data_IF_880979033902
#
_entry.id   IF_880979033902
#
_cell.length_a   1.000
_cell.length_b   1.000
_cell.length_c   1.000
_cell.angle_alpha   90.00
_cell.angle_beta   90.00
_cell.angle_gamma   90.00
#
_symmetry.space_group_name_H-M   'P 1'
#
loop_
_entity.id
_entity.type
_entity.pdbx_description
1 polymer ?
#
# COMPACT_ATOMS: atom_id res chain seq x y z
N UNK A 1 -23.91 -7.76 -27.97
CA UNK A 1 -22.84 -8.12 -27.32
C UNK A 1 -22.78 -7.41 -25.73
N UNK A 2 -23.60 -7.89 -24.75
CA UNK A 2 -23.34 -7.93 -23.27
C UNK A 2 -22.46 -7.19 -22.83
N UNK A 3 -22.01 -5.92 -22.35
CA UNK A 3 -20.96 -5.45 -21.80
C UNK A 3 -21.42 -5.44 -20.28
N UNK A 4 -20.44 -6.97 -20.17
CA UNK A 4 -20.23 -7.81 -18.58
C UNK A 4 -20.52 -6.18 -17.88
N UNK A 5 -21.70 -5.73 -17.07
CA UNK A 5 -21.25 -4.97 -15.98
C UNK A 5 -20.78 -5.54 -14.95
N UNK A 6 -19.95 -5.02 -14.41
CA UNK A 6 -18.54 -4.99 -13.43
C UNK A 6 -19.11 -5.39 -12.05
N UNK A 7 -19.86 -6.38 -11.39
CA UNK A 7 -20.44 -7.31 -10.72
C UNK A 7 -19.67 -7.23 -9.58
N UNK A 8 -20.23 -6.81 -8.53
CA UNK A 8 -20.03 -7.16 -7.11
C UNK A 8 -19.69 -8.72 -7.10
N UNK A 9 -18.40 -9.23 -6.56
CA UNK A 9 -17.98 -11.16 -6.21
C UNK A 9 -18.02 -10.94 -4.92
N UNK A 10 -18.99 -11.82 -4.19
CA UNK A 10 -19.34 -12.45 -3.11
C UNK A 10 -18.41 -13.84 -3.42
N UNK A 11 -18.03 -14.39 -2.99
CA UNK A 11 -16.81 -15.62 -2.40
C UNK A 11 -17.07 -16.36 -1.09
N UNK A 12 -17.32 -17.46 -1.24
CA UNK A 12 -16.98 -17.97 0.61
C UNK A 12 -15.90 -18.75 0.40
N UNK A 13 -14.79 -18.12 1.23
CA UNK A 13 -13.45 -18.78 1.48
C UNK A 13 -13.26 -19.95 2.24
N UNK A 14 -14.05 -20.17 3.26
CA UNK A 14 -14.41 -21.40 4.21
C UNK A 14 -15.80 -21.05 4.54
N UNK A 15 -16.74 -22.07 5.22
CA UNK A 15 -18.07 -21.76 6.08
C UNK A 15 -18.10 -20.52 6.57
N UNK A 16 -17.29 -20.15 7.24
CA UNK A 16 -17.51 -18.58 8.15
C UNK A 16 -16.72 -17.67 7.90
N UNK A 17 -16.35 -17.87 6.69
CA UNK A 17 -15.51 -16.44 6.14
C UNK A 17 -15.76 -15.99 5.01
N UNK A 18 -16.65 -15.10 4.22
CA UNK A 18 -17.44 -14.89 3.12
C UNK A 18 -16.42 -13.35 3.08
N UNK A 19 -16.36 -13.27 1.59
CA UNK A 19 -15.72 -11.78 1.10
C UNK A 19 -16.78 -11.25 -0.46
N UNK A 20 -16.73 -9.63 -0.29
CA UNK A 20 -17.64 -9.09 -1.25
C UNK A 20 -16.48 -7.87 -1.41
N UNK A 21 -16.21 -8.43 -2.80
CA UNK A 21 -15.04 -7.66 -3.82
C UNK A 21 -15.93 -6.80 -4.68
N UNK A 22 -15.91 -5.49 -4.46
CA UNK A 22 -16.35 -4.15 -5.46
C UNK A 22 -15.46 -3.65 -6.41
N UNK A 23 -14.88 -3.89 -7.66
CA UNK A 23 -13.75 -3.35 -8.45
C UNK A 23 -14.03 -1.54 -8.35
N UNK A 24 -13.01 -0.88 -8.46
CA UNK A 24 -12.44 0.62 -8.35
C UNK A 24 -13.59 1.20 -9.28
N UNK A 25 -13.47 0.78 -10.24
CA UNK A 25 -14.88 1.21 -11.32
C UNK A 25 -15.93 0.99 -11.69
N UNK A 26 -16.69 0.41 -10.22
CA UNK A 26 -18.00 0.04 -9.96
C UNK A 26 -19.05 1.05 -9.74
N UNK A 27 -19.64 2.02 -11.19
CA UNK A 27 -20.64 2.97 -10.53
C UNK A 27 -21.59 3.02 -9.07
N UNK A 28 -21.61 3.95 -8.40
CA UNK A 28 -21.94 4.07 -7.39
C UNK A 28 -24.04 3.71 -6.68
N UNK A 29 -24.41 3.60 -7.78
CA UNK A 29 -25.62 2.94 -7.76
C UNK A 29 -25.42 1.35 -8.30
N UNK A 30 -24.79 1.06 -8.99
CA UNK A 30 -24.73 -0.60 -9.49
C UNK A 30 -24.22 -1.41 -7.57
N UNK A 31 -23.27 -0.38 -7.25
CA UNK A 31 -22.17 -0.94 -5.95
C UNK A 31 -23.55 -0.84 -5.18
N UNK A 32 -24.51 0.09 -4.95
CA UNK A 32 -25.58 0.11 -3.92
C UNK A 32 -26.58 -1.02 -4.35
N UNK A 33 -27.11 -1.42 -5.20
CA UNK A 33 -28.06 -2.13 -5.51
C UNK A 33 -27.64 -3.55 -5.54
N UNK A 34 -26.64 -3.61 -5.88
CA UNK A 34 -25.64 -5.47 -5.09
C UNK A 34 -25.37 -5.35 -4.26
N UNK A 35 -25.25 -4.56 -2.99
CA UNK A 35 -24.97 -4.39 -1.49
C UNK A 35 -26.15 -4.67 -1.02
N UNK A 36 -27.58 -4.10 -1.27
CA UNK A 36 -28.55 -4.31 -1.08
C UNK A 36 -28.95 -5.87 -1.13
N UNK A 37 -29.54 -6.50 -2.41
CA UNK A 37 -29.40 -7.64 -2.64
C UNK A 37 -28.68 -8.68 -1.61
N UNK A 38 -26.95 -8.25 -1.98
CA UNK A 38 -26.01 -9.16 -0.96
C UNK A 38 -26.83 -9.04 0.64
N UNK A 39 -27.15 -8.11 0.97
CA UNK A 39 -27.07 -8.25 2.59
C UNK A 39 -28.72 -8.63 2.77
N UNK A 40 -29.78 -8.90 1.96
CA UNK A 40 -30.95 -9.17 2.28
C UNK A 40 -30.64 -11.05 2.24
N UNK A 41 -29.54 -11.22 1.45
CA UNK A 41 -29.07 -12.88 1.35
C UNK A 41 -28.83 -13.15 2.46
N UNK A 42 -27.57 -12.56 2.46
CA UNK A 42 -26.59 -12.68 4.11
C UNK A 42 -27.80 -12.65 5.35
N UNK A 43 -28.91 -11.69 5.30
CA UNK A 43 -29.74 -12.01 6.97
C UNK A 43 -30.52 -12.93 6.63
N UNK A 44 -30.91 -14.05 5.42
CA UNK A 44 -32.21 -14.45 4.99
C UNK A 44 -31.14 -15.88 5.25
N UNK A 45 -30.33 -16.40 5.12
CA UNK A 45 -28.67 -17.32 5.06
C UNK A 45 -28.72 -17.58 6.30
N UNK A 46 -27.65 -16.35 7.57
CA UNK A 46 -27.13 -16.11 8.49
C UNK A 46 -27.47 -15.47 9.68
N UNK A 47 -28.92 -14.88 9.52
CA UNK A 47 -29.70 -14.10 10.37
C UNK A 47 -28.81 -13.43 10.68
N UNK A 48 -28.44 -13.15 12.27
CA UNK A 48 -28.08 -12.50 13.11
C UNK A 48 -26.84 -12.44 13.25
N UNK A 49 -25.69 -13.60 13.07
CA UNK A 49 -25.21 -14.52 13.10
C UNK A 49 -23.92 -13.99 12.52
N UNK A 50 -24.12 -13.02 11.50
CA UNK A 50 -23.00 -12.04 10.41
C UNK A 50 -22.27 -10.96 10.83
N UNK A 51 -21.01 -10.45 10.80
CA UNK A 51 -20.42 -9.27 10.69
C UNK A 51 -19.76 -8.63 9.54
N UNK A 52 -20.69 -7.50 9.24
CA UNK A 52 -19.08 -7.26 8.49
C UNK A 52 -17.63 -6.37 8.67
N UNK A 53 -16.77 -6.70 8.19
CA UNK A 53 -15.64 -5.93 8.33
C UNK A 53 -15.60 -5.40 6.93
N UNK A 54 -15.78 -3.86 6.85
CA UNK A 54 -15.34 -3.28 5.81
C UNK A 54 -14.26 -2.54 5.68
N UNK A 55 -13.19 -3.37 5.26
CA UNK A 55 -11.78 -3.36 4.78
C UNK A 55 -11.36 -1.77 4.01
N UNK A 56 -12.74 -0.88 3.47
CA UNK A 56 -12.54 0.30 2.94
C UNK A 56 -12.59 1.57 3.65
N UNK A 57 -12.46 2.67 3.48
CA UNK A 57 -13.29 4.09 3.70
C UNK A 57 -14.45 3.51 4.17
N UNK A 58 -14.67 5.21 5.24
CA UNK A 58 -16.04 4.41 5.84
C UNK A 58 -17.02 4.53 5.03
N UNK A 59 -18.19 3.80 5.30
CA UNK A 59 -19.13 3.68 4.03
C UNK A 59 -21.10 3.80 5.14
N UNK A 60 -21.27 5.33 5.22
CA UNK A 60 -22.45 4.81 6.47
C UNK A 60 -23.60 4.40 5.48
N UNK A 61 -23.71 4.00 4.69
CA UNK A 61 -24.76 3.31 3.35
C UNK A 61 -24.73 1.92 4.22
N UNK A 62 -23.11 1.69 4.22
CA UNK A 62 -23.40 -0.31 4.82
C UNK A 62 -23.65 0.02 6.13
N UNK A 63 -23.15 0.59 6.98
CA UNK A 63 -23.58 1.16 8.36
C UNK A 63 -25.22 0.99 8.41
N UNK A 64 -25.85 1.58 7.61
CA UNK A 64 -27.69 2.23 8.13
C UNK A 64 -28.12 0.53 7.26
N UNK A 65 -27.68 -0.16 6.43
CA UNK A 65 -28.19 -1.20 5.40
C UNK A 65 -28.01 -2.79 6.85
N UNK A 66 -26.86 -2.59 7.78
CA UNK A 66 -26.59 -4.18 8.50
C UNK A 66 -26.47 -3.46 9.69
N UNK A 67 -26.58 -3.72 10.83
CA UNK A 67 -26.66 -3.69 12.77
C UNK A 67 -25.58 -3.78 12.78
N UNK A 68 -24.47 -4.86 12.05
CA UNK A 68 -23.45 -5.17 12.71
C UNK A 68 -22.12 -4.94 11.70
N UNK A 69 -21.47 -4.23 11.41
CA UNK A 69 -20.38 -3.17 10.69
C UNK A 69 -19.24 -2.74 11.42
N UNK A 70 -18.01 -3.37 11.12
CA UNK A 70 -16.67 -2.93 11.74
C UNK A 70 -16.41 -1.71 10.27
N UNK A 71 -16.29 -0.75 10.31
CA UNK A 71 -15.57 0.10 9.42
C UNK A 71 -13.79 0.36 9.76
N UNK A 72 -13.09 -0.01 9.31
CA UNK A 72 -11.74 -0.46 9.54
C UNK A 72 -11.35 1.27 8.88
N UNK A 73 -11.21 1.82 8.04
CA UNK A 73 -11.25 2.95 7.58
C UNK A 73 -9.88 3.19 6.73
N UNK A 74 -9.43 1.86 6.27
CA UNK A 74 -8.32 1.33 5.51
C UNK A 74 -7.94 1.86 4.01
N UNK A 75 -7.37 3.11 3.49
CA UNK A 75 -6.37 4.00 2.51
C UNK A 75 -6.27 2.70 1.19
N UNK A 76 -7.11 2.88 0.44
CA UNK A 76 -6.34 1.73 -1.12
C UNK A 76 -4.78 2.23 -1.64
N UNK A 77 -4.49 1.60 -1.93
CA UNK A 77 -2.61 0.89 -2.07
C UNK A 77 -2.39 1.25 -0.67
N UNK A 78 -2.39 1.65 0.03
CA UNK A 78 -1.42 1.21 1.50
C UNK A 78 -1.40 0.16 2.05
N UNK A 79 -0.36 -0.10 3.16
CA UNK A 79 -0.61 -0.99 3.67
C UNK A 79 -1.10 -0.62 5.76
N UNK A 80 -2.10 -0.75 5.92
CA UNK A 80 -2.58 -0.70 7.01
C UNK A 80 -1.84 -0.80 7.81
N UNK A 81 -1.15 0.05 9.55
CA UNK A 81 -0.54 -0.31 10.33
C UNK A 81 -0.33 -1.36 10.79
N UNK A 82 0.60 -2.27 11.73
CA UNK A 82 0.68 -3.41 12.41
C UNK A 82 -0.35 -3.55 13.37
N UNK A 83 -0.39 -2.40 14.23
CA UNK A 83 -1.83 -2.36 14.86
C UNK A 83 -3.34 -2.66 14.90
N UNK A 84 -3.27 -1.97 13.83
CA UNK A 84 -4.62 -1.98 13.03
C UNK A 84 -5.09 -3.08 12.44
N UNK A 85 -3.94 -3.84 11.48
CA UNK A 85 -4.11 -5.61 11.24
C UNK A 85 -4.08 -6.36 12.22
N UNK A 86 -3.38 -6.39 13.28
CA UNK A 86 -3.16 -7.12 14.39
C UNK A 86 -4.67 -6.80 15.44
N UNK A 87 -5.45 -5.61 15.40
CA UNK A 87 -6.27 -5.56 16.19
C UNK A 87 -7.77 -6.03 15.50
N UNK A 88 -7.84 -5.88 13.63
CA UNK A 88 -8.97 -6.46 13.19
C UNK A 88 -8.48 -8.11 13.17
N UNK A 89 -6.97 -8.84 13.22
CA UNK A 89 -7.16 -10.10 13.11
C UNK A 89 -7.80 -10.97 14.87
N UNK A 90 -7.41 -9.55 15.59
CA UNK A 90 -7.76 -10.60 16.80
C UNK A 90 -9.54 -10.17 16.74
N UNK A 91 -9.78 -9.52 16.70
CA UNK A 91 -11.74 -9.16 16.70
C UNK A 91 -12.48 -10.44 15.44
N UNK A 92 -11.53 -10.75 14.42
CA UNK A 92 -12.08 -11.76 13.62
C UNK A 92 -12.09 -13.26 14.54
N UNK A 93 -10.98 -13.48 15.25
CA UNK A 93 -10.73 -14.50 15.90
C UNK A 93 -11.86 -14.72 17.24
N UNK A 94 -11.71 -13.39 17.56
CA UNK A 94 -12.79 -13.74 18.87
C UNK A 94 -14.22 -13.74 18.23
N UNK A 95 -14.72 -13.08 16.85
CA UNK A 95 -15.79 -13.41 16.71
C UNK A 95 -16.18 -14.40 16.56
N UNK A 96 -15.47 -15.25 15.94
CA UNK A 96 -15.85 -16.53 15.03
C UNK A 96 -15.43 -17.39 16.42
N UNK A 97 -14.80 -17.37 17.80
CA UNK A 97 -14.71 -18.44 18.43
C UNK A 97 -15.88 -18.28 19.66
N UNK A 98 -16.54 -17.01 19.25
CA UNK A 98 -18.00 -16.74 20.33
C UNK A 98 -19.50 -17.98 19.75
N UNK A 99 -19.62 -18.43 19.12
CA UNK A 99 -20.58 -19.28 18.54
C UNK A 99 -19.91 -20.06 16.92
N UNK A 100 -20.16 -21.45 17.22
CA UNK A 100 -20.26 -22.17 15.91
C UNK A 100 -20.96 -21.53 14.56
N UNK A 101 -21.93 -20.87 14.72
CA UNK A 101 -22.78 -20.20 13.58
C UNK A 101 -22.47 -18.47 13.07
N UNK A 102 -21.41 -18.50 13.61
CA UNK A 102 -20.67 -16.77 13.47
C UNK A 102 -19.88 -17.05 12.11
N UNK A 103 -20.22 -16.01 11.10
CA UNK A 103 -19.39 -15.41 9.73
C UNK A 103 -19.61 -14.22 9.76
N UNK A 104 -17.92 -13.99 9.05
CA UNK A 104 -17.38 -13.07 8.98
C UNK A 104 -17.30 -12.60 7.36
N UNK A 105 -18.23 -11.68 7.02
CA UNK A 105 -17.95 -11.07 5.94
C UNK A 105 -16.55 -9.78 5.47
N UNK A 106 -16.26 -10.31 4.91
CA UNK A 106 -15.20 -9.22 4.75
C UNK A 106 -15.26 -8.58 3.34
N UNK A 107 -15.47 -6.91 3.60
CA UNK A 107 -15.92 -5.81 2.64
C UNK A 107 -14.64 -5.71 2.17
N UNK A 108 -14.36 -5.00 0.83
CA UNK A 108 -13.64 -4.49 0.06
C UNK A 108 -13.70 -3.52 -1.07
N UNK A 109 -13.55 -2.59 -1.08
CA UNK A 109 -14.31 -1.59 -3.04
C UNK A 109 -12.82 -0.88 -3.12
N UNK A 110 -12.20 -1.20 -4.13
CA UNK A 110 -11.26 -0.88 -4.81
C UNK A 110 -10.70 -2.26 -5.39
N UNK A 111 -9.30 -2.02 -4.61
CA UNK A 111 -7.73 -2.92 -4.98
C UNK A 111 -8.31 -3.92 -3.66
N UNK A 112 -7.87 -5.17 -4.35
CA UNK A 112 -7.60 -6.49 -3.61
C UNK A 112 -6.79 -6.27 -2.46
N UNK A 113 -5.66 -5.50 -2.40
CA UNK A 113 -4.58 -5.67 -2.13
C UNK A 113 -4.91 -5.67 -0.08
N UNK A 114 -5.74 -4.33 0.32
CA UNK A 114 -6.52 -4.60 2.08
C UNK A 114 -7.11 -5.93 2.40
N UNK A 115 -7.73 -6.67 1.60
CA UNK A 115 -8.13 -8.30 1.48
C UNK A 115 -7.01 -9.31 2.13
N UNK A 116 -6.02 -8.43 0.62
CA UNK A 116 -4.78 -9.82 0.86
C UNK A 116 -3.94 -9.65 2.34
N UNK A 117 -3.77 -8.15 3.03
CA UNK A 117 -3.00 -7.66 3.83
C UNK A 117 -4.12 -8.29 5.10
N UNK A 118 -5.24 -8.35 5.30
CA UNK A 118 -5.48 -9.24 6.43
C UNK A 118 -6.26 -10.75 6.20
N UNK A 119 -6.27 -10.91 5.05
CA UNK A 119 -6.43 -12.36 5.09
C UNK A 119 -5.28 -13.39 5.32
N UNK A 120 -3.99 -12.77 4.94
CA UNK A 120 -2.77 -13.19 5.27
C UNK A 120 -1.99 -12.92 6.47
N UNK A 121 -2.60 -12.21 7.02
CA UNK A 121 -2.10 -11.80 8.34
C UNK A 121 -3.02 -12.65 9.31
N UNK A 122 -4.12 -12.80 8.71
CA UNK A 122 -5.00 -13.69 9.63
C UNK A 122 -4.61 -15.31 9.89
N UNK A 123 -3.97 -15.86 8.51
CA UNK A 123 -4.06 -16.71 8.16
C UNK A 123 -2.38 -17.33 8.98
N UNK A 124 -1.83 -16.33 9.18
CA UNK A 124 -0.44 -16.35 10.21
C UNK A 124 -0.91 -16.38 11.86
N UNK A 125 -2.07 -15.41 12.40
CA UNK A 125 -2.46 -14.83 13.40
C UNK A 125 -2.95 -16.38 14.17
N UNK A 126 -3.94 -16.82 13.02
CA UNK A 126 -5.07 -18.04 13.74
C UNK A 126 -4.39 -18.79 13.74
N UNK A 127 -2.83 -19.70 13.41
CA UNK A 127 -2.26 -20.54 13.72
C UNK A 127 -1.39 -20.91 14.42
N UNK A 128 -1.05 -19.49 15.16
CA UNK A 128 -0.55 -19.18 16.71
C UNK A 128 -1.24 -19.30 17.69
N UNK A 129 -2.57 -19.27 17.36
CA UNK A 129 -3.64 -19.24 17.81
C UNK A 129 -4.66 -20.57 18.56
N UNK A 130 -4.45 -21.47 16.91
CA UNK A 130 -5.17 -22.80 17.20
C UNK A 130 -4.71 -23.62 17.56
N UNK A 131 -5.09 -25.06 18.51
CA UNK A 131 -4.46 -26.13 18.14
C UNK A 131 -5.53 -26.71 17.37
N UNK A 132 -4.48 -27.70 16.05
CA UNK A 132 -4.63 -28.52 15.46
C UNK A 132 -6.24 -28.54 14.61
N UNK A 133 -7.19 -28.27 14.57
CA UNK A 133 -8.77 -28.37 13.87
C UNK A 133 -8.82 -27.73 12.80
N UNK A 134 -8.21 -26.73 12.52
CA UNK A 134 -8.57 -25.90 10.94
C UNK A 134 -7.78 -26.56 10.28
N UNK A 135 -7.18 -27.57 10.08
CA UNK A 135 -6.41 -28.19 8.23
C UNK A 135 -6.93 -27.81 7.59
N UNK A 136 -8.31 -27.74 7.43
CA UNK A 136 -8.87 -27.51 5.99
C UNK A 136 -9.58 -26.17 5.75
N UNK A 137 -10.00 -25.46 6.81
CA UNK A 137 -10.20 -23.67 6.81
C UNK A 137 -8.94 -23.15 6.11
N UNK A 138 -7.89 -23.68 6.99
CA UNK A 138 -6.38 -22.98 6.85
C UNK A 138 -5.82 -23.43 5.10
N UNK A 139 -6.15 -24.16 4.77
CA UNK A 139 -6.18 -24.68 3.67
C UNK A 139 -6.77 -23.82 2.31
N UNK A 140 -8.14 -23.81 2.90
CA UNK A 140 -9.21 -22.69 1.91
C UNK A 140 -8.82 -21.46 1.60
N UNK A 141 -8.48 -21.08 2.72
CA UNK A 141 -7.56 -19.50 3.26
C UNK A 141 -6.68 -19.63 2.55
N UNK A 142 -5.60 -20.58 2.84
CA UNK A 142 -4.30 -20.36 2.12
C UNK A 142 -4.21 -19.93 0.27
N UNK A 143 -5.35 -21.24 -0.07
CA UNK A 143 -5.40 -21.34 -1.52
C UNK A 143 -6.24 -19.66 -2.16
N UNK A 144 -7.00 -19.70 -1.22
CA UNK A 144 -7.85 -18.24 -1.87
C UNK A 144 -6.54 -16.95 -1.68
N UNK A 145 -5.90 -16.89 -1.14
CA UNK A 145 -4.87 -16.12 -0.54
C UNK A 145 -3.74 -16.12 -2.02
N UNK A 146 -3.37 -17.37 -2.54
CA UNK A 146 -2.68 -17.82 -3.30
C UNK A 146 -3.40 -17.19 -4.50
N UNK A 147 -4.04 -17.76 -5.13
CA UNK A 147 -4.94 -17.77 -6.43
C UNK A 147 -5.56 -16.21 -6.60
N UNK A 148 -6.22 -15.20 -5.60
CA UNK A 148 -6.66 -14.44 -5.96
C UNK A 148 -5.99 -13.22 -5.31
N UNK A 149 -5.31 -13.23 -4.05
CA UNK A 149 -5.10 -11.90 -4.17
C UNK A 149 -3.46 -11.85 -3.73
N UNK A 150 -2.37 -12.79 -3.85
CA UNK A 150 -0.95 -12.81 -3.77
C UNK A 150 -0.60 -11.70 -4.85
N UNK A 151 -1.08 -11.84 -5.86
CA UNK A 151 -0.60 -11.31 -7.50
C UNK A 151 -1.28 -9.67 -7.28
N UNK A 152 -1.95 -9.30 -6.44
CA UNK A 152 -2.62 -8.10 -6.36
C UNK A 152 -2.45 -7.27 -5.15
N UNK A 153 -1.22 -7.77 -4.35
CA UNK A 153 -0.54 -7.54 -3.34
C UNK A 153 0.38 -6.11 -3.29
N UNK A 154 0.44 -5.37 -3.57
CA UNK A 154 1.63 -4.27 -2.99
C UNK A 154 3.11 -4.87 -2.81
N UNK A 155 3.98 -4.69 -2.75
CA UNK A 155 5.96 -5.08 -1.82
C UNK A 155 5.49 -4.59 -0.67
N UNK A 156 4.95 -3.06 -0.47
CA UNK A 156 4.56 -2.68 0.70
C UNK A 156 3.82 -3.10 1.28
N UNK A 157 2.62 -4.02 0.69
CA UNK A 157 1.57 -4.74 1.66
C UNK A 157 2.35 -5.75 2.25
N UNK A 158 2.75 -6.66 1.57
CA UNK A 158 3.62 -7.90 1.29
C UNK A 158 4.62 -7.53 2.75
N UNK A 159 5.31 -6.73 2.57
CA UNK A 159 6.19 -6.56 4.13
C UNK A 159 5.73 -6.05 5.41
N UNK A 160 4.87 -5.70 5.41
CA UNK A 160 3.59 -5.42 6.86
C UNK A 160 3.08 -6.78 7.48
N UNK A 161 2.71 -7.52 6.17
CA UNK A 161 2.57 -8.85 6.39
C UNK A 161 3.35 -9.69 7.07
N UNK A 162 4.73 -9.45 6.54
CA UNK A 162 5.93 -10.53 6.81
C UNK A 162 6.16 -9.50 8.14
N UNK A 163 6.30 -8.79 8.35
CA UNK A 163 6.83 -7.82 9.55
C UNK A 163 5.60 -8.36 10.95
N UNK A 164 4.20 -8.31 10.66
CA UNK A 164 3.30 -9.14 11.88
C UNK A 164 3.78 -10.52 12.07
N UNK A 165 4.04 -11.18 11.15
CA UNK A 165 4.12 -12.69 11.02
C UNK A 165 5.69 -12.92 12.25
N UNK A 166 6.67 -12.35 11.54
CA UNK A 166 7.72 -12.41 12.63
C UNK A 166 7.53 -11.19 14.24
N UNK A 167 6.33 -10.69 14.17
CA UNK A 167 6.45 -9.97 15.16
C UNK A 167 5.71 -11.40 15.94
N UNK A 168 4.72 -11.55 15.37
CA UNK A 168 3.90 -12.78 16.11
C UNK A 168 4.64 -14.04 16.17
N UNK A 169 5.45 -14.29 15.69
CA UNK A 169 6.57 -15.66 16.08
C UNK A 169 7.73 -15.16 16.82
N UNK A 170 7.87 -14.21 17.56
CA UNK A 170 8.88 -13.36 18.51
C UNK A 170 10.60 -13.33 17.93
N UNK A 171 10.41 -13.65 16.41
CA UNK A 171 11.63 -13.39 15.33
C UNK A 171 12.00 -11.73 15.17
N UNK A 172 11.02 -11.32 14.99
CA UNK A 172 11.54 -9.37 15.26
C UNK A 172 10.77 -8.84 16.56
N UNK A 173 11.46 -7.73 17.06
CA UNK A 173 11.28 -6.99 18.00
C UNK A 173 11.19 -5.34 17.57
N UNK A 174 10.28 -4.61 17.89
CA UNK A 174 9.85 -3.66 17.61
C UNK A 174 10.70 -2.54 18.54
N UNK A 175 11.46 -1.47 17.86
CA UNK A 175 11.81 -0.80 18.15
C UNK A 175 10.94 1.01 18.65
N UNK A 176 10.60 1.18 19.56
CA UNK A 176 9.73 2.13 19.87
C UNK A 176 10.35 3.99 19.88
N UNK A 177 11.77 3.48 20.09
CA UNK A 177 12.70 4.89 20.13
C UNK A 177 12.52 5.65 18.45
N UNK A 178 12.37 6.82 18.49
CA UNK A 178 12.64 7.73 17.04
C UNK A 178 13.92 8.07 17.00
N UNK A 179 13.81 7.83 15.49
CA UNK A 179 15.43 8.10 14.63
C UNK A 179 15.47 9.24 13.93
N UNK A 180 16.30 9.70 14.05
CA UNK A 180 16.80 11.61 13.04
C UNK A 180 16.68 10.62 11.59
N UNK A 181 16.18 10.98 10.50
CA UNK A 181 16.91 10.81 9.27
C UNK A 181 17.82 12.10 8.58
N UNK A 182 19.08 11.09 8.19
CA UNK A 182 19.90 11.81 7.86
C UNK A 182 20.02 12.51 6.33
N UNK A 183 19.79 11.85 5.65
CA UNK A 183 19.64 11.15 4.75
C UNK A 183 18.72 10.25 3.58
N UNK A 184 18.17 10.63 2.39
CA UNK A 184 17.48 9.43 1.59
C UNK A 184 18.44 9.38 0.20
N UNK A 185 19.63 8.66 0.00
CA UNK A 185 19.60 7.89 -1.27
C UNK A 185 19.16 7.09 -2.36
N UNK A 186 18.79 7.76 -3.47
CA UNK A 186 18.32 7.36 -5.14
C UNK A 186 19.41 6.88 -5.45
N UNK A 187 19.87 5.46 -5.77
CA UNK A 187 20.58 4.81 -7.13
C UNK A 187 19.42 4.71 -8.32
N UNK A 188 20.54 4.77 -9.20
CA UNK A 188 19.88 4.70 -10.72
C UNK A 188 18.80 5.37 -10.84
N UNK A 189 19.00 6.82 -11.17
CA UNK A 189 17.86 7.45 -11.00
C UNK A 189 17.12 7.32 -12.04
N UNK A 190 15.41 7.23 -12.09
CA UNK A 190 15.00 7.13 -13.58
C UNK A 190 14.85 8.22 -14.64
N UNK A 191 15.33 7.28 -15.71
CA UNK A 191 15.98 8.39 -17.18
C UNK A 191 14.61 8.19 -17.68
N UNK A 192 13.63 9.34 -17.34
CA UNK A 192 12.23 8.85 -18.10
C UNK A 192 12.55 10.07 -19.77
N UNK A 193 11.72 9.56 -20.62
CA UNK A 193 12.05 10.34 -21.88
C UNK A 193 10.82 10.76 -21.99
N UNK A 194 10.84 12.38 -22.42
CA UNK A 194 9.86 13.19 -22.92
C UNK A 194 9.27 12.69 -24.50
N UNK A 195 7.90 12.23 -24.14
CA UNK A 195 7.13 12.15 -25.29
C UNK A 195 7.35 12.57 -27.08
N UNK A 196 7.84 11.67 -28.06
CA UNK A 196 8.03 11.98 -29.25
C UNK A 196 8.92 12.91 -29.53
N UNK A 197 10.24 13.27 -29.03
CA UNK A 197 11.27 12.96 -29.63
C UNK A 197 11.92 14.57 -29.45
N UNK A 198 12.87 15.10 -28.38
CA UNK A 198 14.02 15.12 -28.49
C UNK A 198 14.66 14.98 -26.78
N UNK A 199 16.03 13.92 -27.73
CA UNK A 199 16.25 13.87 -25.53
C UNK A 199 16.67 14.98 -24.71
N UNK A 200 15.94 15.75 -24.06
CA UNK A 200 16.46 16.26 -23.12
C UNK A 200 16.55 15.62 -21.49
N UNK A 201 17.78 15.23 -21.56
CA UNK A 201 18.76 14.57 -20.10
C UNK A 201 17.83 14.93 -19.11
N UNK A 202 16.97 15.98 -18.65
CA UNK A 202 17.07 16.60 -17.35
C UNK A 202 15.63 15.63 -17.03
N UNK A 203 15.70 14.94 -15.84
CA UNK A 203 14.90 14.19 -14.95
C UNK A 203 14.45 15.08 -13.80
N UNK A 204 13.27 15.45 -13.58
CA UNK A 204 12.82 15.91 -12.08
C UNK A 204 12.06 14.59 -11.40
N UNK A 205 13.12 14.54 -10.21
CA UNK A 205 12.31 13.56 -8.99
C UNK A 205 12.15 14.38 -8.02
N UNK A 206 10.24 14.57 -7.86
CA UNK A 206 10.05 14.83 -6.44
C UNK A 206 9.71 13.87 -5.75
N UNK A 207 10.33 13.78 -4.31
CA UNK A 207 10.43 12.57 -3.51
C UNK A 207 9.44 13.44 -2.39
N UNK A 208 8.44 12.35 -1.35
CA UNK A 208 7.57 13.27 -0.60
C UNK A 208 7.35 12.07 0.69
N UNK A 209 7.92 12.35 1.69
CA UNK A 209 7.65 11.95 2.69
C UNK A 209 6.52 12.87 3.34
N UNK A 210 5.98 12.04 4.83
CA UNK A 210 5.12 12.23 5.56
C UNK A 210 4.78 13.54 5.49
N UNK A 211 6.15 14.07 6.10
CA UNK A 211 6.46 15.45 6.73
C UNK A 211 7.24 16.69 6.27
N UNK A 212 7.71 15.96 5.01
CA UNK A 212 8.75 17.06 4.18
C UNK A 212 8.98 16.67 2.55
N UNK A 213 9.10 17.57 2.08
CA UNK A 213 9.18 17.82 0.16
C UNK A 213 10.76 17.52 -0.19
N UNK A 214 11.28 17.02 -0.70
CA UNK A 214 12.63 17.21 -1.54
C UNK A 214 12.33 17.02 -3.13
N UNK A 215 12.76 18.26 -3.85
CA UNK A 215 12.38 18.21 -5.39
C UNK A 215 13.89 18.23 -5.54
N UNK A 216 14.45 17.42 -6.68
CA UNK A 216 15.33 17.58 -7.22
C UNK A 216 15.30 17.66 -8.77
N UNK A 217 15.96 18.76 -9.19
CA UNK A 217 16.37 18.64 -11.08
C UNK A 217 17.99 18.19 -11.32
N UNK A 218 17.91 17.37 -12.25
CA UNK A 218 19.66 16.31 -12.21
C UNK A 218 19.54 16.10 -14.14
N UNK A 219 20.84 16.35 -14.20
CA UNK A 219 21.06 15.47 -15.75
C UNK A 219 21.11 13.51 -15.95
N UNK A 220 20.15 13.22 -16.02
CA UNK A 220 19.73 11.75 -15.36
C UNK A 220 20.93 10.70 -16.60
N UNK A 221 22.08 11.92 -17.41
CA UNK A 221 22.87 10.71 -18.02
C UNK A 221 24.50 10.88 -17.59
N UNK A 222 24.39 11.89 -16.57
CA UNK A 222 25.18 11.78 -16.06
C UNK A 222 25.35 11.79 -14.59
N UNK A 223 24.60 11.12 -13.64
CA UNK A 223 24.14 10.80 -12.13
C UNK A 223 23.61 9.58 -11.87
N UNK A 224 24.70 8.78 -11.27
CA UNK A 224 23.95 7.35 -11.08
C UNK A 224 23.68 7.28 -9.54
N UNK A 225 23.47 8.48 -8.71
CA UNK A 225 23.04 8.37 -7.45
C UNK A 225 22.08 9.76 -7.35
N UNK A 226 21.31 10.02 -6.33
CA UNK A 226 20.60 10.77 -5.79
C UNK A 226 20.70 10.93 -4.55
N UNK A 227 21.49 12.15 -3.97
CA UNK A 227 21.35 12.63 -2.31
C UNK A 227 20.53 13.67 -1.88
N UNK A 228 19.17 13.27 -1.13
CA UNK A 228 18.54 13.93 -0.80
C UNK A 228 18.49 14.60 1.25
N UNK A 229 19.72 15.08 1.21
CA UNK A 229 20.53 15.06 2.51
C UNK A 229 19.01 16.42 3.30
N UNK A 230 18.84 15.91 4.52
CA UNK A 230 17.87 17.01 5.25
C UNK A 230 18.46 17.19 6.22
N UNK A 231 18.26 18.85 5.95
CA UNK A 231 18.67 20.08 6.75
C UNK A 231 17.60 20.80 7.44
N UNK A 232 17.24 20.47 8.88
CA UNK A 232 17.93 19.94 9.76
C UNK A 232 17.36 18.65 9.49
N UNK A 233 18.35 17.54 9.85
CA UNK A 233 17.64 15.93 10.34
C UNK A 233 16.09 15.98 10.57
N UNK A 234 15.62 14.99 9.93
CA UNK A 234 14.31 14.93 10.46
C UNK A 234 13.89 13.76 11.46
N UNK A 235 13.17 13.97 12.86
CA UNK A 235 13.33 13.40 13.69
C UNK A 235 11.69 12.21 13.60
N UNK A 236 11.63 10.92 12.97
CA UNK A 236 11.18 9.83 12.38
C UNK A 236 10.10 9.30 13.85
N UNK A 237 9.43 8.16 13.88
CA UNK A 237 8.69 7.40 14.48
C UNK A 237 7.59 6.61 13.40
N UNK A 238 7.76 5.72 14.39
CA UNK A 238 6.41 4.85 13.54
C UNK A 238 6.47 4.49 11.89
N UNK A 239 5.27 4.66 11.04
CA UNK A 239 4.85 4.40 9.59
C UNK A 239 5.38 5.33 9.10
N UNK A 240 6.51 5.20 7.55
CA UNK A 240 6.68 6.21 7.22
C UNK A 240 6.32 5.84 5.66
N UNK A 241 5.90 6.64 4.74
CA UNK A 241 5.61 6.52 3.35
C UNK A 241 6.40 7.24 2.60
N UNK A 242 7.10 6.75 1.43
CA UNK A 242 7.44 7.79 0.74
C UNK A 242 7.08 7.51 -0.76
N UNK A 243 6.88 8.83 -1.59
CA UNK A 243 6.30 8.57 -2.90
C UNK A 243 7.32 9.87 -3.36
N UNK A 244 7.49 8.73 -5.01
CA UNK A 244 8.46 9.47 -5.90
C UNK A 244 7.34 10.05 -6.83
N UNK A 245 7.88 11.11 -7.27
CA UNK A 245 6.61 11.17 -8.39
C UNK A 245 7.89 12.04 -9.79
N UNK A 246 7.52 11.91 -10.99
CA UNK A 246 7.90 12.98 -12.27
C UNK A 246 7.37 13.76 -12.24
N UNK A 247 7.56 14.87 -12.61
CA UNK A 247 7.25 16.22 -12.73
C UNK A 247 7.13 16.58 -14.34
N UNK A 248 6.14 16.45 -14.62
CA UNK A 248 6.05 17.13 -16.41
C UNK A 248 5.84 18.85 -16.43
N UNK A 249 6.78 19.40 -16.33
CA UNK A 249 6.45 20.86 -16.43
C UNK A 249 5.46 20.96 -17.22
N UNK A 250 5.40 20.64 -18.28
CA UNK A 250 4.55 21.31 -19.67
C UNK A 250 3.22 21.01 -19.35
N UNK A 251 2.65 20.14 -18.29
CA UNK A 251 1.36 19.47 -18.36
C UNK A 251 0.61 19.87 -17.05
N UNK A 252 1.40 20.43 -16.04
CA UNK A 252 1.43 20.51 -14.52
C UNK A 252 0.98 19.10 -13.95
N UNK A 253 0.95 18.10 -14.89
CA UNK A 253 0.61 16.84 -14.31
C UNK A 253 2.06 15.81 -13.54
N UNK A 254 1.59 14.76 -12.14
CA UNK A 254 3.01 14.64 -11.43
C UNK A 254 2.12 13.08 -11.92
N UNK A 255 3.38 12.30 -12.19
CA UNK A 255 3.08 10.79 -12.49
C UNK A 255 3.94 9.94 -11.45
N UNK A 256 3.16 9.40 -10.58
CA UNK A 256 4.14 8.01 -9.42
C UNK A 256 4.94 7.44 -10.16
N UNK A 257 6.40 7.39 -9.79
CA UNK A 257 7.39 6.81 -10.26
C UNK A 257 7.36 5.39 -9.26
N UNK A 258 6.99 5.42 -8.19
CA UNK A 258 7.12 4.42 -7.39
C UNK A 258 6.85 5.35 -5.50
N UNK A 259 6.01 4.23 -5.26
CA UNK A 259 6.00 4.20 -3.23
C UNK A 259 6.31 2.99 -2.65
N UNK A 260 6.65 3.04 -1.08
CA UNK A 260 7.58 2.65 -0.18
C UNK A 260 6.92 3.23 1.06
N UNK A 261 6.26 2.15 1.64
CA UNK A 261 6.09 2.07 3.39
C UNK A 261 6.91 1.25 3.88
N UNK A 262 7.48 1.74 5.09
CA UNK A 262 8.06 0.98 6.35
C UNK A 262 7.93 1.47 7.41
N UNK A 263 8.06 0.72 8.25
CA UNK A 263 7.83 1.14 9.65
C UNK A 263 9.57 1.51 10.55
N UNK A 264 10.00 2.54 11.30
CA UNK A 264 10.70 3.40 11.67
C UNK A 264 11.52 1.38 12.81
N UNK A 265 10.51 1.23 13.85
CA UNK A 265 10.43 0.36 14.67
C UNK A 265 11.53 -1.10 14.38
N UNK A 266 11.94 -0.95 12.96
CA UNK A 266 12.38 -2.31 12.38
C UNK A 266 13.18 -1.69 11.67
N UNK A 267 14.22 -0.68 12.38
CA UNK A 267 15.19 -0.12 11.46
C UNK A 267 16.51 -0.53 12.69
N UNK A 268 17.18 -1.56 12.68
CA UNK A 268 17.98 -2.06 13.47
C UNK A 268 19.55 -1.70 13.34
N UNK A 269 20.10 -0.85 12.19
CA UNK A 269 21.47 -0.64 11.29
C UNK A 269 20.94 0.85 11.30
N UNK A 270 21.93 1.03 11.25
CA UNK A 270 21.86 2.87 10.64
C UNK A 270 21.28 3.11 8.93
N UNK A 271 21.18 1.81 8.76
CA UNK A 271 20.90 2.21 6.96
C UNK A 271 20.13 1.72 6.75
N UNK A 272 19.11 1.52 6.34
CA UNK A 272 18.10 1.19 5.42
C UNK A 272 17.94 0.40 3.49
N UNK A 273 17.97 0.05 3.26
CA UNK A 273 18.05 -0.47 1.98
C UNK A 273 16.95 -1.17 1.40
N UNK A 274 16.36 -0.60 0.20
CA UNK A 274 15.23 -1.42 -0.65
C UNK A 274 15.62 -1.34 -2.15
N UNK A 275 15.50 -2.59 -2.32
CA UNK A 275 15.44 -3.30 -3.74
C UNK A 275 14.52 -2.80 -4.84
N UNK A 276 14.12 -2.17 -6.02
CA UNK A 276 13.29 -2.25 -6.81
C UNK A 276 11.74 -3.14 -6.60
N UNK A 277 12.29 -4.51 -6.29
CA UNK A 277 11.15 -5.24 -5.91
C UNK A 277 10.27 -5.02 -4.65
N UNK A 278 11.04 -4.37 -3.75
CA UNK A 278 10.54 -3.63 -2.25
C UNK A 278 10.03 -2.56 -2.86
N UNK A 279 9.90 -2.04 -4.14
CA UNK A 279 8.81 -0.75 -4.23
C UNK A 279 7.70 -0.60 -5.11
N UNK A 280 6.83 -0.07 -4.60
CA UNK A 280 5.38 -0.09 -5.18
C UNK A 280 4.90 0.66 -6.66
N UNK A 281 4.34 -0.14 -8.25
CA UNK A 281 4.18 0.40 -8.93
C UNK A 281 5.83 0.97 -9.53
N UNK A 282 7.03 0.18 -9.49
CA UNK A 282 7.86 0.18 -10.18
C UNK A 282 8.02 -1.08 -11.37
N UNK A 283 7.91 -0.48 -12.49
CA UNK A 283 8.02 -1.30 -13.75
C UNK A 283 9.30 -2.29 -14.19
N UNK A 284 8.69 -3.26 -14.41
CA UNK A 284 9.64 -4.77 -14.56
C UNK A 284 10.63 -4.43 -15.25
N UNK A 285 11.16 -3.31 -16.39
CA UNK A 285 12.07 -3.40 -16.88
C UNK A 285 13.84 -2.78 -16.08
N UNK A 286 13.95 -3.23 -15.29
CA UNK A 286 15.01 -2.98 -14.26
C UNK A 286 16.31 -3.79 -13.44
N UNK A 287 17.35 -3.92 -13.84
CA UNK A 287 18.41 -5.34 -13.77
C UNK A 287 18.67 -4.78 -12.22
N UNK A 288 19.47 -5.20 -11.36
CA UNK A 288 19.95 -5.05 -10.42
C UNK A 288 21.81 -4.69 -10.66
N UNK A 289 22.32 -3.46 -9.91
CA UNK A 289 23.72 -3.03 -9.61
C UNK A 289 24.19 -3.59 -8.46
N UNK A 290 25.08 -3.78 -8.61
CA UNK A 290 25.77 -4.01 -6.53
C UNK A 290 25.62 -2.82 -5.70
N UNK A 291 25.89 -2.68 -4.84
CA UNK A 291 25.47 -1.26 -4.15
C UNK A 291 27.30 -1.43 -3.92
N UNK A 292 28.48 -0.04 -4.65
CA UNK A 292 29.56 0.65 -4.16
C UNK A 292 29.23 1.48 -3.23
N UNK A 293 29.96 1.79 -2.34
CA UNK A 293 29.67 2.63 -1.23
C UNK A 293 30.70 3.79 -1.80
N UNK A 294 30.31 4.95 -1.51
CA UNK A 294 30.81 6.02 -1.90
C UNK A 294 31.48 6.04 -0.70
N UNK A 295 32.38 7.54 -1.18
CA UNK A 295 33.49 8.20 -0.76
C UNK A 295 33.11 9.26 0.16
N UNK A 296 32.36 9.93 -0.45
CA UNK A 296 31.41 11.27 -0.42
C UNK A 296 30.41 11.40 -0.63
N UNK A 297 29.25 11.71 0.48
CA UNK A 297 27.79 12.18 0.71
C UNK A 297 27.34 13.60 0.02
N UNK A 298 27.84 13.45 -0.86
CA UNK A 298 27.37 15.15 -1.55
C UNK A 298 26.85 14.59 -3.25
N UNK A 299 26.00 15.45 -3.78
CA UNK A 299 25.23 15.34 -5.01
C UNK A 299 26.48 16.46 -5.94
N UNK A 300 27.15 15.78 -6.97
CA UNK A 300 27.61 16.74 -7.90
C UNK A 300 26.98 18.23 -7.92
N UNK A 301 28.31 18.86 -9.06
CA UNK A 301 27.29 20.43 -9.76
C UNK A 301 26.33 19.87 -10.35
N UNK A 302 25.78 18.77 -11.27
CA UNK A 302 24.44 18.77 -12.12
C UNK A 302 23.29 18.56 -11.64
N UNK A 303 23.31 18.17 -10.24
CA UNK A 303 22.08 18.03 -9.55
C UNK A 303 21.87 19.35 -8.50
N UNK A 304 20.42 19.96 -8.83
CA UNK A 304 19.68 20.99 -7.38
C UNK A 304 18.96 20.31 -6.68
N UNK A 305 18.62 20.09 -5.95
CA UNK A 305 17.71 19.67 -4.75
C UNK A 305 17.18 21.26 -3.96
N UNK A 306 15.93 21.47 -4.65
CA UNK A 306 15.21 22.20 -3.77
C UNK A 306 14.33 21.67 -2.80
N UNK A 307 14.64 22.32 -1.30
CA UNK A 307 14.37 22.03 -0.41
C UNK A 307 12.83 22.85 0.62
N UNK A 308 12.78 23.74 -0.27
CA UNK A 308 12.04 25.07 0.16
C UNK A 308 10.34 24.78 -1.15
N UNK A 309 9.90 23.60 -1.49
CA UNK A 309 8.61 23.38 -2.47
C UNK A 309 7.63 23.58 -1.11
N UNK A 310 6.75 25.30 -1.52
CA UNK A 310 5.55 25.16 -0.95
C UNK A 310 4.56 24.79 -1.56
N UNK A 311 4.40 24.02 -1.67
CA UNK A 311 2.93 22.88 -2.75
C UNK A 311 2.01 22.97 -2.15
N UNK A 312 0.91 23.41 -1.67
CA UNK A 312 0.07 23.37 -0.89
C UNK A 312 -0.92 21.86 -1.12
N UNK A 313 -0.61 21.11 -2.20
CA UNK A 313 -1.27 19.84 -2.35
C UNK A 313 -1.00 18.58 -1.52
N UNK A 314 0.42 18.69 -0.85
CA UNK A 314 1.04 17.15 -0.30
C UNK A 314 1.19 17.54 1.17
N UNK A 315 0.49 18.79 1.90
CA UNK A 315 0.47 18.58 3.71
C UNK A 315 -0.73 17.93 4.03
N UNK A 316 -1.79 17.10 3.27
CA UNK A 316 -2.41 16.37 3.55
C UNK A 316 -2.64 15.19 3.29
N UNK A 317 -1.46 14.60 3.50
CA UNK A 317 -0.90 13.09 3.37
C UNK A 317 -0.34 12.61 4.51
N UNK A 318 -0.41 13.12 5.59
CA UNK A 318 -0.01 12.69 7.23
C UNK A 318 -1.72 12.08 7.27
N UNK A 319 -1.33 10.72 8.21
CA UNK A 319 -2.68 10.01 8.89
C UNK A 319 -3.80 11.01 9.32
N UNK A 320 -3.68 12.26 9.32
CA UNK A 320 -4.89 13.55 9.98
C UNK A 320 -5.35 14.27 8.87
N UNK A 321 -7.20 13.81 8.87
CA UNK A 321 -7.45 14.58 8.03
C UNK A 321 -8.11 14.43 6.42
N UNK A 322 -9.19 13.90 6.65
CA UNK A 322 -9.30 13.62 5.11
C UNK A 322 -11.11 14.62 5.24
N UNK A 323 -11.04 15.50 4.26
CA UNK A 323 -12.14 16.18 3.71
C UNK A 323 -12.59 15.34 2.49
N UNK A 324 -13.88 15.01 1.61
CA UNK A 324 -14.47 14.46 0.50
C UNK A 324 -14.32 15.35 -0.43
N UNK A 325 -13.91 15.69 -1.85
CA UNK A 325 -13.92 16.19 -2.93
C UNK A 325 -12.92 15.78 -3.70
N UNK A 326 -12.54 16.00 -5.07
CA UNK A 326 -13.59 15.49 -5.92
C UNK A 326 -12.99 14.32 -6.72
N UNK A 327 -13.98 13.44 -7.34
CA UNK A 327 -13.40 12.63 -8.30
C UNK A 327 -13.16 13.52 -9.80
N UNK A 328 -11.94 13.13 -10.42
CA UNK A 328 -11.73 13.67 -12.18
C UNK A 328 -11.36 12.33 -12.26
N UNK A 329 -12.66 11.56 -12.81
CA UNK A 329 -11.89 10.33 -14.22
C UNK A 329 -10.75 10.82 -14.61
N UNK A 330 -10.07 9.66 -15.01
CA UNK A 330 -8.72 9.91 -16.04
C UNK A 330 -8.57 8.25 -16.63
N UNK A 331 -8.70 8.24 -18.11
CA UNK A 331 -8.81 7.06 -18.80
C UNK A 331 -7.63 6.19 -18.53
N UNK A 332 -7.10 4.58 -18.67
CA UNK A 332 -5.85 3.88 -18.89
C UNK A 332 -5.75 4.36 -20.82
N UNK A 333 -4.80 4.84 -20.77
CA UNK A 333 -3.93 4.20 -21.88
C UNK A 333 -2.51 5.11 -22.65
N UNK A 334 -1.45 4.40 -22.02
CA UNK A 334 -0.11 4.66 -23.05
C UNK A 334 0.39 3.12 -22.87
N UNK A 335 0.54 2.57 -24.42
CA UNK A 335 1.77 1.68 -24.59
C UNK A 335 3.03 2.44 -25.30
N UNK A 336 3.82 2.64 -24.37
CA UNK A 336 5.15 3.26 -24.87
C UNK A 336 6.47 2.23 -24.14
N UNK A 337 7.62 1.61 -25.18
CA UNK A 337 8.69 1.20 -24.16
C UNK A 337 9.54 1.94 -23.79
N UNK A 338 9.85 1.22 -22.08
CA UNK A 338 9.90 2.08 -21.28
C UNK A 338 11.43 1.16 -21.25
N UNK A 339 12.20 2.03 -21.35
CA UNK A 339 14.21 1.80 -21.04
C UNK A 339 14.51 1.12 -19.50
N UNK A 340 15.87 0.39 -19.64
CA UNK A 340 16.12 -0.01 -17.98
C UNK A 340 16.02 0.25 -17.21
N UNK A 341 16.32 0.77 -15.81
CA UNK A 341 16.81 1.53 -15.09
C UNK A 341 17.05 0.49 -13.69
N UNK A 342 17.84 0.91 -12.69
CA UNK A 342 18.21 0.07 -11.51
C UNK A 342 18.13 1.06 -9.87
N UNK A 343 16.94 0.86 -9.42
CA UNK A 343 16.70 1.85 -8.39
C UNK A 343 16.29 0.96 -7.28
N UNK A 344 17.06 1.55 -6.48
CA UNK A 344 16.99 1.08 -4.93
C UNK A 344 17.31 2.44 -3.99
N UNK A 345 16.41 2.26 -2.64
CA UNK A 345 16.66 3.48 -1.35
C UNK A 345 17.85 2.98 -0.47
N UNK A 346 18.28 3.93 -0.13
CA UNK A 346 19.06 4.05 1.48
C UNK A 346 18.54 4.79 1.74
N UNK A 347 18.32 4.64 3.30
CA UNK A 347 17.84 5.72 4.54
C UNK A 347 18.38 5.48 5.48
N UNK A 348 19.59 6.65 5.57
CA UNK A 348 20.66 7.09 6.35
C UNK A 348 20.14 7.85 7.93
N UNK A 349 20.36 7.06 9.29
CA UNK A 349 19.86 7.70 10.69
C UNK A 349 20.85 8.23 10.93
#
# INVERSE_FOLDING_TARGET
>A
MEQNTKQIDLTYITECIITILCPAGCPEHVYLQNLQDIIVMLQSKHGHNYMIINLSQRNDTLSRLNHKVLDTGWVDLLAPNLNQIFTVCSLMENWLQRHSKHVLVLHCRGNKGRLGVLLASYIQFSNMAASADFSLDHFAMRRFYSDKLSTQMTPSQKRYVGMLGSLLKGELRLNPSPSFLLCVVLHGPPKLRADGGKEMFQSKVQLVMCVYMLYSNFNAAQTDRLYFMLQPPQLLQGDVMVVCYDKNHRLANRQVVFRLQFHMGFVHENTLTFCKTDLDCADEGIYDLLPSLPTLWHNGHSVTVDYDTLDPVVRRDSYQEVSPLQTGDMPFKSSGPVTSFSCWFEFLW
#
